data_IF_814802051484
#
_entry.id   IF_814802051484
#
_cell.length_a   1.000
_cell.length_b   1.000
_cell.length_c   1.000
_cell.angle_alpha   90.00
_cell.angle_beta   90.00
_cell.angle_gamma   90.00
#
_symmetry.space_group_name_H-M   'P 1'
#
loop_
_entity.id
_entity.type
_entity.pdbx_description
1 polymer ?
#
# COMPACT_ATOMS: atom_id res chain seq x y z
N UNK A 1 15.57 -11.27 -12.70
CA UNK A 1 15.33 -9.95 -12.34
C UNK A 1 14.26 -10.04 -11.44
N UNK A 2 14.45 -8.96 -9.85
CA UNK A 2 13.23 -9.18 -9.32
C UNK A 2 12.61 -7.85 -8.90
N UNK A 3 11.79 -7.91 -8.18
CA UNK A 3 10.58 -6.38 -8.31
C UNK A 3 11.31 -5.09 -7.96
N UNK A 4 12.49 -5.41 -7.09
CA UNK A 4 13.13 -3.97 -6.61
C UNK A 4 13.93 -3.96 -7.55
N UNK A 5 14.54 -4.28 -9.19
CA UNK A 5 15.32 -3.89 -9.68
C UNK A 5 14.49 -3.28 -11.34
N UNK A 6 13.36 -3.98 -10.67
CA UNK A 6 12.72 -3.39 -12.01
C UNK A 6 11.49 -2.06 -11.95
N UNK A 7 11.59 -2.23 -10.56
CA UNK A 7 11.08 -0.65 -9.62
C UNK A 7 12.25 0.28 -9.99
N UNK A 8 13.74 0.15 -9.64
CA UNK A 8 14.75 1.20 -9.98
C UNK A 8 14.95 1.15 -11.32
N UNK A 9 14.44 0.87 -12.81
CA UNK A 9 14.79 0.50 -13.80
C UNK A 9 14.02 1.64 -14.43
N UNK A 10 12.56 1.48 -13.84
CA UNK A 10 11.23 1.88 -14.45
C UNK A 10 11.50 3.76 -14.99
N UNK A 11 11.74 4.53 -14.24
CA UNK A 11 12.02 5.71 -14.51
C UNK A 11 12.74 5.61 -15.41
N UNK A 12 13.87 5.16 -15.98
CA UNK A 12 14.89 5.28 -17.45
C UNK A 12 13.67 5.11 -18.42
N UNK A 13 12.79 4.61 -18.39
CA UNK A 13 11.54 4.13 -20.00
C UNK A 13 11.18 4.70 -20.31
N UNK A 14 10.29 6.35 -19.55
CA UNK A 14 10.06 7.25 -19.77
C UNK A 14 10.55 8.75 -20.23
N UNK A 15 11.69 8.81 -20.12
CA UNK A 15 12.47 10.15 -20.32
C UNK A 15 11.97 10.72 -21.63
N UNK A 16 11.62 11.95 -21.84
CA UNK A 16 12.40 13.14 -20.23
C UNK A 16 10.87 12.85 -19.29
N UNK A 17 9.53 11.99 -19.40
CA UNK A 17 8.66 12.13 -18.99
C UNK A 17 8.64 11.66 -17.52
N UNK A 18 8.25 11.81 -16.34
CA UNK A 18 8.30 11.19 -15.36
C UNK A 18 6.95 9.64 -15.12
N UNK A 19 7.58 8.58 -14.64
CA UNK A 19 6.93 7.64 -14.71
C UNK A 19 6.67 7.28 -12.95
N UNK A 20 5.05 7.51 -12.80
CA UNK A 20 4.26 7.06 -11.14
C UNK A 20 4.85 5.32 -11.07
N UNK A 21 5.27 4.85 -10.01
CA UNK A 21 5.79 2.91 -9.92
C UNK A 21 4.94 2.91 -8.82
N UNK A 22 4.25 2.16 -8.94
CA UNK A 22 3.36 1.31 -7.52
C UNK A 22 3.96 0.29 -7.27
N UNK A 23 3.81 -0.23 -6.38
CA UNK A 23 4.12 -1.44 -5.38
C UNK A 23 3.12 -2.26 -5.01
N UNK A 24 2.48 -3.52 -5.31
CA UNK A 24 1.75 -4.37 -4.75
C UNK A 24 2.13 -5.20 -3.35
N UNK A 25 1.13 -4.84 -2.18
CA UNK A 25 0.94 -5.58 -0.78
C UNK A 25 0.03 -6.55 -1.37
N UNK A 26 0.90 -8.27 -0.86
CA UNK A 26 -0.31 -9.26 -0.42
C UNK A 26 -1.06 -8.81 0.91
N UNK A 27 -2.41 -8.59 1.60
CA UNK A 27 -2.65 -8.63 2.96
C UNK A 27 -2.76 -9.76 3.42
N UNK A 28 -2.98 -11.13 2.28
CA UNK A 28 -3.34 -12.92 3.03
C UNK A 28 -1.86 -13.00 2.88
N UNK A 29 -1.09 -12.38 3.24
CA UNK A 29 0.72 -13.05 2.92
C UNK A 29 0.64 -13.82 4.48
N UNK A 30 0.95 -15.06 4.71
CA UNK A 30 0.56 -16.27 5.98
C UNK A 30 1.79 -15.37 6.82
N UNK A 31 2.81 -14.63 6.30
CA UNK A 31 3.92 -14.04 7.22
C UNK A 31 3.78 -12.70 6.99
N UNK A 32 3.21 -12.01 7.65
CA UNK A 32 2.59 -10.22 7.16
C UNK A 32 3.92 -9.48 7.31
N UNK A 33 4.59 -9.96 8.84
CA UNK A 33 6.06 -8.82 8.57
C UNK A 33 6.45 -9.28 7.74
N UNK A 34 7.02 -10.07 7.19
CA UNK A 34 8.14 -10.36 5.73
C UNK A 34 7.41 -9.89 4.77
N UNK A 35 6.11 -9.98 4.36
CA UNK A 35 5.12 -9.23 3.05
C UNK A 35 5.62 -7.20 3.61
N UNK A 36 5.60 -6.92 4.60
CA UNK A 36 6.17 -5.43 4.93
C UNK A 36 7.17 -5.08 4.63
N UNK A 37 8.39 -6.09 5.09
CA UNK A 37 9.55 -6.15 5.21
C UNK A 37 10.10 -5.66 3.88
N UNK A 38 8.79 -6.38 2.90
CA UNK A 38 9.58 -6.68 1.29
C UNK A 38 9.11 -5.01 0.57
N UNK A 39 7.62 -4.90 0.91
CA UNK A 39 7.74 -3.46 0.37
C UNK A 39 8.31 -2.51 0.72
N UNK A 40 8.82 -2.57 1.95
CA UNK A 40 9.69 -1.35 2.29
C UNK A 40 10.34 -1.53 1.48
N UNK A 41 11.44 -2.67 0.62
CA UNK A 41 12.63 -2.60 -0.04
C UNK A 41 11.76 -2.22 -1.73
N UNK A 42 10.80 -2.47 -1.73
CA UNK A 42 9.75 -1.79 -3.00
C UNK A 42 10.18 -0.46 -2.87
N UNK A 43 9.79 0.05 -1.92
CA UNK A 43 9.19 1.35 -1.80
C UNK A 43 10.76 2.58 -1.52
N UNK A 44 11.46 1.62 -0.75
CA UNK A 44 13.18 2.19 -0.97
C UNK A 44 14.07 2.27 -2.52
N UNK A 45 13.61 1.10 -2.99
CA UNK A 45 14.07 0.84 -4.66
C UNK A 45 13.06 2.25 -6.02
N UNK A 46 12.17 2.80 -5.04
CA UNK A 46 11.17 4.17 -6.21
C UNK A 46 9.64 4.36 -6.22
N UNK A 47 9.17 2.39 -5.86
CA UNK A 47 7.78 2.76 -5.62
C UNK A 47 7.49 3.99 -5.14
N UNK A 48 6.05 4.85 -5.40
CA UNK A 48 5.63 6.04 -4.58
C UNK A 48 4.31 5.65 -4.32
N UNK A 49 3.32 4.78 -4.68
CA UNK A 49 1.96 4.45 -4.19
C UNK A 49 1.96 2.58 -3.97
N UNK A 50 1.23 2.63 -3.09
CA UNK A 50 0.99 0.83 -2.86
C UNK A 50 -0.31 0.64 -3.27
N UNK A 51 -0.76 -0.86 -3.78
CA UNK A 51 -2.18 -1.12 -4.09
C UNK A 51 -2.00 -2.45 -3.55
N UNK A 52 -3.11 -2.65 -2.29
CA UNK A 52 -3.48 -3.93 -2.07
C UNK A 52 -4.11 -4.99 -2.95
N UNK A 53 -3.40 -6.59 -2.91
CA UNK A 53 -4.44 -7.42 -3.68
C UNK A 53 -6.00 -7.19 -3.16
N UNK A 54 -7.07 -7.87 -4.16
CA UNK A 54 -8.32 -8.00 -4.66
C UNK A 54 -8.28 -8.86 -2.90
N UNK A 55 -9.26 -8.38 -2.00
CA UNK A 55 -9.73 -8.82 -0.77
C UNK A 55 -11.02 -9.35 -1.08
N UNK A 56 -10.94 -10.71 -1.06
CA UNK A 56 -12.56 -11.56 -0.88
C UNK A 56 -13.48 -12.15 0.19
N UNK A 57 -12.05 -12.05 1.44
CA UNK A 57 -12.86 -12.17 2.57
C UNK A 57 -12.78 -11.13 3.56
N UNK A 58 -13.90 -10.74 3.75
CA UNK A 58 -14.31 -9.65 4.15
C UNK A 58 -14.56 -9.43 5.60
N UNK A 59 -15.12 -10.64 6.40
CA UNK A 59 -14.61 -10.62 7.84
C UNK A 59 -13.37 -10.17 8.23
N UNK A 60 -12.55 -10.87 7.04
CA UNK A 60 -10.99 -10.73 7.29
C UNK A 60 -10.19 -9.60 7.15
N UNK A 61 -11.06 -9.19 6.33
CA UNK A 61 -10.57 -7.49 5.86
C UNK A 61 -11.17 -6.58 7.18
N UNK A 62 -12.24 -6.96 7.92
CA UNK A 62 -12.81 -6.25 8.88
C UNK A 62 -12.07 -6.34 10.30
N UNK A 63 -11.57 -7.83 10.25
CA UNK A 63 -10.73 -8.17 11.98
C UNK A 63 -9.49 -8.09 12.22
N UNK A 64 -8.66 -8.00 11.20
CA UNK A 64 -7.31 -7.94 11.01
C UNK A 64 -6.57 -7.42 10.19
N UNK A 65 -6.71 -7.76 8.80
CA UNK A 65 -5.91 -7.32 7.95
C UNK A 65 -5.83 -6.07 7.27
N UNK A 66 -6.75 -5.11 7.80
CA UNK A 66 -6.87 -3.21 7.00
C UNK A 66 -6.75 -2.61 8.65
N UNK A 67 -6.14 -3.06 9.55
CA UNK A 67 -5.56 -2.37 11.01
C UNK A 67 -4.13 -2.49 11.03
N UNK A 68 -3.92 -3.90 10.88
CA UNK A 68 -2.28 -3.80 10.81
C UNK A 68 -1.72 -3.50 9.66
N UNK A 69 -1.91 -3.44 8.34
CA UNK A 69 -1.63 -3.25 7.13
C UNK A 69 -1.24 -1.80 7.24
N UNK A 70 -2.87 -1.36 7.62
CA UNK A 70 -2.89 0.46 7.31
C UNK A 70 -1.39 1.21 8.53
N UNK A 71 -1.33 0.28 9.60
CA UNK A 71 -0.51 0.74 10.95
C UNK A 71 1.00 0.67 10.23
N UNK A 72 1.17 -0.61 9.75
CA UNK A 72 2.57 -0.84 8.86
C UNK A 72 2.68 0.11 7.86
N UNK A 73 1.99 -0.02 7.02
CA UNK A 73 2.10 1.12 5.93
C UNK A 73 2.19 2.39 5.94
N UNK A 74 1.59 2.88 7.31
CA UNK A 74 1.38 4.17 8.04
C UNK A 74 3.31 4.45 8.39
N UNK A 75 4.27 3.20 8.96
CA UNK A 75 5.34 3.53 8.94
C UNK A 75 6.28 3.30 7.87
N UNK A 76 6.03 3.12 6.60
CA UNK A 76 6.59 3.48 5.33
C UNK A 76 6.58 4.47 4.80
N UNK A 77 7.66 5.06 5.00
CA UNK A 77 8.07 6.11 4.64
C UNK A 77 7.81 6.17 2.85
N UNK A 78 7.06 7.33 2.50
CA UNK A 78 6.77 7.81 0.73
C UNK A 78 5.45 6.97 -0.05
N UNK A 79 5.01 6.21 1.38
CA UNK A 79 3.71 5.59 0.23
C UNK A 79 2.49 7.00 0.31
N UNK A 80 2.25 7.66 -0.82
CA UNK A 80 1.45 8.54 -0.80
C UNK A 80 -0.03 7.89 -0.89
N UNK A 81 -0.57 6.74 -1.13
CA UNK A 81 -1.52 6.22 -1.09
C UNK A 81 -1.64 5.12 -0.71
N UNK A 82 -3.08 4.59 -0.58
CA UNK A 82 -3.56 2.82 -0.27
C UNK A 82 -4.37 2.67 -1.20
N UNK A 83 -4.35 2.29 -1.82
CA UNK A 83 -6.12 1.30 -2.45
C UNK A 83 -6.34 0.08 -2.14
N UNK A 84 -6.80 -0.01 -1.83
CA UNK A 84 -7.71 -1.16 -1.27
C UNK A 84 -9.00 -1.73 -1.77
N UNK A 85 -8.89 -2.86 -2.31
CA UNK A 85 -10.44 -3.36 -3.06
C UNK A 85 -11.03 -4.48 -2.63
N UNK A 86 -11.89 -4.30 -1.64
CA UNK A 86 -12.90 -5.18 -1.21
C UNK A 86 -13.76 -5.18 -2.02
N UNK A 87 -14.11 -6.15 -2.66
CA UNK A 87 -15.54 -6.77 -2.93
C UNK A 87 -16.79 -6.79 -1.44
N UNK A 88 -17.40 -5.87 -1.17
CA UNK A 88 -18.73 -6.00 -1.03
C UNK A 88 -18.34 -5.49 0.82
N UNK A 89 -17.37 -4.70 0.78
CA UNK A 89 -16.91 -4.54 2.44
C UNK A 89 -16.30 -2.55 2.53
N UNK A 90 -17.08 -1.77 1.72
CA UNK A 90 -16.68 0.04 1.16
C UNK A 90 -16.74 0.02 2.61
N UNK A 91 -17.33 -0.46 3.71
CA UNK A 91 -17.74 0.07 4.96
C UNK A 91 -16.72 0.03 5.73
N UNK A 92 -16.06 -1.31 5.58
CA UNK A 92 -14.72 -1.40 6.68
C UNK A 92 -13.51 -0.61 6.47
N UNK A 93 -13.80 -0.70 4.52
CA UNK A 93 -12.16 -0.16 3.72
C UNK A 93 -12.42 1.53 4.04
N UNK A 94 -13.68 2.04 4.63
CA UNK A 94 -13.74 3.34 4.81
C UNK A 94 -12.78 3.71 6.11
N UNK A 95 -13.24 2.83 7.06
CA UNK A 95 -12.21 2.63 8.76
C UNK A 95 -11.14 3.02 8.48
N UNK A 96 -10.39 1.96 7.63
CA UNK A 96 -9.59 1.56 7.73
C UNK A 96 -8.24 2.96 6.68
N UNK A 97 -9.11 3.12 5.52
CA UNK A 97 -8.53 4.71 5.06
C UNK A 97 -8.13 5.45 6.02
N UNK A 98 -9.24 5.77 6.96
CA UNK A 98 -9.57 6.75 7.73
C UNK A 98 -8.16 6.51 9.04
N UNK A 99 -8.31 5.42 9.44
CA UNK A 99 -6.62 5.23 10.50
C UNK A 99 -5.79 5.15 9.67
N UNK A 100 -5.18 4.93 8.39
CA UNK A 100 -4.49 5.05 7.77
C UNK A 100 -4.00 6.22 7.73
N UNK A 101 -4.88 7.43 7.15
CA UNK A 101 -4.57 9.04 7.44
C UNK A 101 -4.38 9.60 8.79
N UNK A 102 -5.18 9.17 9.55
CA UNK A 102 -4.80 9.51 11.04
C UNK A 102 -3.17 9.50 11.45
N UNK A 103 -3.07 7.96 10.79
CA UNK A 103 -1.34 7.57 11.45
C UNK A 103 -0.62 8.24 10.88
N UNK A 104 -0.91 8.88 9.29
CA UNK A 104 -0.12 9.50 8.74
C UNK A 104 -0.02 11.19 9.09
N UNK A 105 -1.08 11.93 10.30
CA UNK A 105 -1.46 13.13 10.44
C UNK A 105 -1.75 13.73 9.24
N UNK A 106 -2.44 13.26 7.99
CA UNK A 106 -2.83 13.65 6.95
C UNK A 106 -4.51 14.21 7.81
N UNK A 107 -4.41 15.58 7.81
CA UNK A 107 -5.34 16.02 8.34
C UNK A 107 -6.26 16.16 6.56
N UNK A 108 -7.93 15.84 6.75
CA UNK A 108 -8.77 15.95 5.54
C UNK A 108 -8.75 17.72 5.41
N UNK A 109 -7.97 18.46 4.85
CA UNK A 109 -8.80 19.78 4.26
C UNK A 109 -9.29 19.59 2.93
N UNK A 110 -10.39 18.97 2.86
CA UNK A 110 -10.99 18.97 1.06
C UNK A 110 -10.56 20.78 0.94
N UNK A 111 -9.51 20.78 -0.03
CA UNK A 111 -9.72 22.01 -1.10
C UNK A 111 -10.67 21.78 -2.30
#
# INVERSE_FOLDING_TARGET
MTATELIARAPGWSVPRSLAVEAVVNPFAEDLDRELRLLQRKVAAGATFVQSQMVFDLPRLEAFLARELAAGLARVSRVDALHAFPLGAEAATREVAAEFRVTRGINSRRR
#
